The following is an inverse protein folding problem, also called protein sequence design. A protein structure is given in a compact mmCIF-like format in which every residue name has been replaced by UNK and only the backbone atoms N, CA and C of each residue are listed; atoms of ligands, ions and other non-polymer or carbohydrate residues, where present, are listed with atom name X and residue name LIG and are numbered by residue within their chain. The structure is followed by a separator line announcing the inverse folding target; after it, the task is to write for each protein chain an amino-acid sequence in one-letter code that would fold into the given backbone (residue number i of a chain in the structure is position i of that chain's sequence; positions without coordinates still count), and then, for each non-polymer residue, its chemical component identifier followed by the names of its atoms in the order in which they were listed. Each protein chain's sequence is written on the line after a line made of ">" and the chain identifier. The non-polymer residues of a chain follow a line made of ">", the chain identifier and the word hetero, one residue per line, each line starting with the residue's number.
data_IF_402402940358
#
_entry.id   IF_402402940358
#
_cell.length_a   1.000
_cell.length_b   1.000
_cell.length_c   1.000
_cell.angle_alpha   90.00
_cell.angle_beta   90.00
_cell.angle_gamma   90.00
#
_symmetry.space_group_name_H-M   'P 1'
#
loop_
_entity.id
_entity.type
_entity.pdbx_description
1 polymer ?
#
# COMPACT_ATOMS: atom_id res chain seq x y z
N UNK A 1 -37.94 -27.02 29.55
CA UNK A 1 -37.41 -26.91 28.75
C UNK A 1 -36.69 -25.62 27.99
N UNK A 2 -35.29 -25.85 27.93
CA UNK A 2 -33.77 -25.19 28.27
C UNK A 2 -33.95 -24.75 26.46
N UNK A 3 -33.76 -24.02 26.34
CA UNK A 3 -34.00 -22.86 24.72
C UNK A 3 -32.00 -23.14 24.79
N UNK A 4 -31.24 -23.82 23.90
CA UNK A 4 -29.89 -23.73 23.70
C UNK A 4 -29.76 -21.71 23.65
N UNK A 5 -28.82 -21.50 24.19
CA UNK A 5 -27.66 -20.57 23.72
C UNK A 5 -26.47 -20.71 22.75
N UNK A 6 -26.99 -20.46 21.20
CA UNK A 6 -26.50 -20.59 20.21
C UNK A 6 -25.63 -20.07 20.26
N UNK A 7 -24.09 -20.76 19.82
CA UNK A 7 -22.60 -20.61 19.71
C UNK A 7 -22.68 -19.75 19.25
N UNK A 8 -22.24 -18.79 19.72
CA UNK A 8 -21.19 -16.86 18.75
C UNK A 8 -20.04 -17.25 19.11
N UNK A 9 -19.26 -17.42 18.02
CA UNK A 9 -17.96 -17.66 17.67
C UNK A 9 -17.11 -16.46 18.76
N UNK A 10 -15.71 -16.75 19.63
CA UNK A 10 -15.17 -15.56 20.36
C UNK A 10 -14.73 -14.17 19.70
N UNK A 11 -14.83 -14.08 18.20
CA UNK A 11 -14.28 -12.91 17.49
C UNK A 11 -15.54 -12.54 17.26
N UNK A 12 -16.55 -13.28 16.97
CA UNK A 12 -18.50 -12.62 17.06
C UNK A 12 -18.36 -11.99 18.34
N UNK A 13 -17.98 -12.45 19.26
CA UNK A 13 -18.30 -11.94 21.12
C UNK A 13 -17.60 -10.90 21.36
N UNK A 14 -16.27 -11.13 21.08
CA UNK A 14 -15.06 -10.29 21.20
C UNK A 14 -15.96 -8.72 20.68
N UNK A 15 -16.40 -8.97 19.11
CA UNK A 15 -16.29 -7.38 18.29
C UNK A 15 -17.78 -7.09 18.91
N UNK A 16 -18.54 -7.81 19.65
CA UNK A 16 -20.05 -7.59 20.31
C UNK A 16 -19.57 -6.87 21.48
N UNK A 17 -18.76 -7.71 22.59
CA UNK A 17 -18.00 -6.93 23.64
C UNK A 17 -17.22 -5.54 23.07
N UNK A 18 -16.73 -5.48 22.40
CA UNK A 18 -15.92 -4.02 21.73
C UNK A 18 -16.95 -3.10 21.97
N UNK A 19 -18.29 -3.62 20.61
CA UNK A 19 -19.32 -2.96 20.73
C UNK A 19 -19.96 -2.06 21.32
N UNK A 20 -19.88 -3.18 22.36
CA UNK A 20 -21.22 -2.73 24.04
C UNK A 20 -20.28 -2.24 24.74
N UNK A 21 -18.93 -2.26 25.04
CA UNK A 21 -18.32 -1.01 25.47
C UNK A 21 -17.77 0.06 24.89
N UNK A 22 -17.93 0.69 23.96
CA UNK A 22 -17.89 1.86 23.15
C UNK A 22 -19.33 2.48 23.38
N UNK A 23 -20.37 1.79 23.34
CA UNK A 23 -21.51 2.37 23.51
C UNK A 23 -22.00 3.11 25.00
N UNK A 24 -21.46 1.88 25.57
CA UNK A 24 -21.26 2.39 27.20
C UNK A 24 -20.69 3.39 27.68
N UNK A 25 -19.35 3.55 27.11
CA UNK A 25 -18.68 4.67 27.07
C UNK A 25 -18.84 6.06 26.05
N UNK A 26 -19.88 6.08 25.28
CA UNK A 26 -20.04 7.56 25.07
C UNK A 26 -21.39 7.46 25.85
N UNK A 27 -22.63 6.87 26.33
CA UNK A 27 -23.71 6.53 27.41
C UNK A 27 -23.18 7.19 28.64
N UNK A 28 -21.33 7.40 28.78
CA UNK A 28 -20.53 8.14 30.34
C UNK A 28 -20.13 9.07 29.51
N UNK A 29 -20.37 9.72 28.66
CA UNK A 29 -19.81 10.88 28.43
C UNK A 29 -21.39 11.55 27.85
N UNK A 30 -21.55 12.23 29.00
CA UNK A 30 -22.94 13.42 28.82
C UNK A 30 -22.21 14.60 27.64
N UNK A 31 -23.52 14.75 26.75
CA UNK A 31 -23.25 16.05 26.32
C UNK A 31 -22.45 17.33 26.31
N UNK A 32 -22.04 17.44 24.96
CA UNK A 32 -20.78 18.61 25.15
C UNK A 32 -21.32 19.80 26.25
N UNK A 33 -20.31 20.57 26.92
CA UNK A 33 -20.82 21.80 27.42
C UNK A 33 -20.92 23.17 26.28
N UNK A 34 -21.51 23.51 26.24
CA UNK A 34 -21.28 24.81 25.34
C UNK A 34 -20.63 25.76 25.94
N UNK A 35 -19.30 26.33 25.60
CA UNK A 35 -18.65 27.12 26.12
C UNK A 35 -19.85 28.65 25.99
N UNK A 36 -19.72 29.26 27.06
CA UNK A 36 -20.63 30.92 27.73
C UNK A 36 -19.86 31.47 26.70
N UNK A 37 -20.67 32.45 25.83
CA UNK A 37 -20.70 33.82 25.69
C UNK A 37 -20.34 34.57 26.10
N UNK A 38 -18.71 35.37 25.66
CA UNK A 38 -18.27 36.40 26.35
C UNK A 38 -18.27 37.22 25.47
N UNK A 39 -18.55 38.75 26.06
CA UNK A 39 -18.70 39.94 25.07
C UNK A 39 -17.97 40.41 24.32
N UNK A 40 -18.00 41.02 22.70
CA UNK A 40 -17.36 41.50 22.21
C UNK A 40 -17.36 43.26 22.52
N UNK A 41 -16.08 44.04 22.33
CA UNK A 41 -15.68 45.05 22.17
C UNK A 41 -15.78 45.47 20.78
N UNK A 42 -16.24 47.03 20.89
CA UNK A 42 -16.73 47.57 19.21
C UNK A 42 -15.50 47.89 18.34
N UNK A 43 -16.31 48.26 16.98
CA UNK A 43 -15.79 48.76 16.17
C UNK A 43 -15.04 50.21 15.88
N UNK A 44 -14.07 50.48 15.15
CA UNK A 44 -13.84 51.91 14.73
C UNK A 44 -12.94 51.56 13.33
N UNK A 45 -13.27 52.54 12.77
CA UNK A 45 -13.47 52.86 11.11
C UNK A 45 -11.97 53.06 10.47
N UNK A 46 -12.04 53.17 9.43
CA UNK A 46 -10.86 53.92 9.21
C UNK A 46 -10.38 52.89 6.90
N UNK A 47 -11.47 54.26 6.12
CA UNK A 47 -11.42 54.46 4.86
C UNK A 47 -9.98 54.78 4.24
N UNK A 48 -10.13 54.12 2.67
CA UNK A 48 -9.03 54.11 1.89
C UNK A 48 -9.28 53.31 0.61
N UNK A 49 -9.83 53.93 -0.72
CA UNK A 49 -9.94 53.22 -1.72
C UNK A 49 -8.43 53.80 -2.70
N UNK A 50 -8.40 53.10 -3.48
CA UNK A 50 -7.67 53.29 -5.11
C UNK A 50 -7.13 52.24 -5.83
N UNK A 51 -7.79 52.13 -6.75
CA UNK A 51 -7.76 51.28 -8.10
C UNK A 51 -6.78 52.87 -9.00
N UNK A 52 -6.45 52.31 -10.22
CA UNK A 52 -6.62 51.61 -11.27
C UNK A 52 -5.50 51.72 -12.16
N UNK A 53 -5.95 51.14 -13.19
CA UNK A 53 -5.04 51.50 -14.26
C UNK A 53 -3.56 50.59 -14.93
N UNK A 54 -3.21 50.07 -16.23
CA UNK A 54 -3.79 49.69 -17.52
C UNK A 54 -2.65 48.61 -18.13
N UNK A 55 -3.07 48.49 -18.97
CA UNK A 55 -2.29 47.51 -20.19
C UNK A 55 -1.90 48.26 -20.80
N UNK A 56 -1.08 47.96 -22.04
CA UNK A 56 -1.17 47.61 -23.33
C UNK A 56 -0.34 46.79 -24.24
N UNK A 57 -1.67 46.32 -24.92
CA UNK A 57 -1.24 45.26 -26.53
C UNK A 57 -0.31 45.84 -27.15
N UNK A 58 0.19 45.11 -27.98
CA UNK A 58 0.26 45.17 -29.35
C UNK A 58 1.40 43.66 -30.31
N UNK A 59 0.09 42.88 -30.71
CA UNK A 59 -0.06 43.89 -32.55
C UNK A 59 0.71 43.13 -33.20
N UNK A 60 1.02 42.22 -33.69
CA UNK A 60 2.00 42.30 -35.47
C UNK A 60 2.06 40.97 -35.80
N UNK A 61 1.40 40.06 -36.85
CA UNK A 61 0.44 40.26 -38.17
C UNK A 61 1.99 39.83 -38.61
N UNK A 62 1.76 37.95 -39.55
CA UNK A 62 2.18 37.89 -40.74
C UNK A 62 2.94 36.76 -41.17
N UNK A 63 2.73 35.44 -41.40
CA UNK A 63 1.85 35.41 -43.14
C UNK A 63 2.33 34.35 -43.74
N UNK A 64 1.42 33.56 -44.32
CA UNK A 64 1.04 32.50 -45.37
C UNK A 64 2.07 31.19 -45.62
N UNK A 65 1.55 30.43 -45.77
CA UNK A 65 1.40 28.86 -46.61
C UNK A 65 1.70 29.29 -48.00
N UNK A 66 1.32 27.97 -48.56
CA UNK A 66 2.10 26.46 -48.08
C UNK A 66 2.41 25.70 -49.82
N UNK A 67 2.54 25.18 -50.85
CA UNK A 67 1.87 23.50 -50.30
C UNK A 67 2.87 22.75 -50.90
N UNK A 68 3.30 21.46 -50.89
CA UNK A 68 3.46 20.28 -51.51
C UNK A 68 3.20 18.45 -51.25
N UNK A 69 2.13 17.99 -52.12
CA UNK A 69 2.07 16.96 -52.29
C UNK A 69 2.88 15.43 -51.72
N UNK A 70 2.10 14.52 -51.36
CA UNK A 70 2.27 13.57 -51.11
C UNK A 70 2.48 12.70 -52.89
N UNK A 71 3.13 11.05 -52.47
CA UNK A 71 2.55 10.56 -52.27
C UNK A 71 3.23 8.74 -51.51
N UNK A 72 2.31 7.97 -50.97
CA UNK A 72 2.63 6.58 -51.19
C UNK A 72 3.51 5.77 -50.41
N UNK A 73 3.36 4.74 -50.18
CA UNK A 73 4.11 3.40 -49.59
C UNK A 73 3.79 2.98 -48.08
N UNK A 74 3.13 2.00 -47.82
CA UNK A 74 3.34 0.30 -47.55
C UNK A 74 3.90 0.34 -46.09
N UNK A 75 2.57 0.31 -44.99
CA UNK A 75 2.96 -0.57 -43.92
C UNK A 75 4.28 -1.76 -43.98
N UNK A 76 4.81 -2.13 -43.20
CA UNK A 76 5.45 -3.38 -42.44
C UNK A 76 5.04 -3.39 -41.47
N UNK A 77 4.66 -4.95 -41.62
CA UNK A 77 4.26 -5.92 -40.90
C UNK A 77 4.96 -5.92 -38.99
N UNK A 78 4.38 -6.39 -38.37
CA UNK A 78 4.97 -7.31 -37.02
C UNK A 78 5.81 -8.12 -37.24
N UNK A 79 7.17 -7.82 -36.70
CA UNK A 79 8.65 -8.90 -36.94
C UNK A 79 8.37 -9.18 -35.27
N UNK A 80 7.91 -10.16 -34.73
CA UNK A 80 8.59 -11.28 -33.75
C UNK A 80 10.31 -11.35 -33.78
N UNK A 81 10.98 -10.89 -33.07
CA UNK A 81 11.96 -11.34 -33.37
C UNK A 81 12.71 -11.67 -32.15
N UNK A 82 12.40 -12.56 -31.37
CA UNK A 82 13.74 -13.09 -30.60
C UNK A 82 15.16 -13.62 -31.53
N UNK A 83 15.69 -12.82 -30.84
CA UNK A 83 17.32 -12.66 -31.61
C UNK A 83 18.34 -13.52 -29.69
N UNK A 84 18.79 -14.56 -30.47
CA UNK A 84 19.36 -15.29 -29.26
C UNK A 84 20.63 -14.32 -29.92
N UNK A 85 21.76 -13.79 -29.19
CA UNK A 85 22.77 -13.81 -29.65
C UNK A 85 23.95 -14.18 -28.52
N UNK A 86 24.23 -15.59 -28.90
CA UNK A 86 25.97 -15.75 -28.26
C UNK A 86 26.63 -15.34 -29.77
N UNK A 87 27.45 -14.42 -29.13
CA UNK A 87 28.82 -13.86 -29.90
C UNK A 87 30.11 -13.67 -28.67
N UNK A 88 30.89 -14.95 -28.65
CA UNK A 88 32.31 -15.20 -28.26
C UNK A 88 33.19 -13.84 -28.74
N UNK A 89 33.66 -13.04 -27.73
CA UNK A 89 35.17 -13.30 -28.01
C UNK A 89 35.45 -11.72 -27.89
N UNK A 90 36.30 -11.01 -26.60
CA UNK A 90 37.14 -10.32 -26.12
C UNK A 90 37.13 -9.03 -26.28
N UNK A 91 37.74 -8.74 -25.03
CA UNK A 91 38.63 -7.54 -24.40
C UNK A 91 37.34 -6.63 -23.52
N UNK A 92 37.06 -6.83 -22.26
CA UNK A 92 36.56 -6.32 -21.16
C UNK A 92 36.36 -4.56 -21.10
N UNK A 93 35.29 -4.31 -21.86
CA UNK A 93 34.50 -3.22 -21.04
C UNK A 93 33.48 -3.78 -20.21
N UNK A 94 34.04 -3.50 -18.73
CA UNK A 94 32.87 -4.13 -18.32
C UNK A 94 31.84 -2.86 -18.17
N UNK A 95 30.78 -2.86 -18.77
CA UNK A 95 29.35 -1.64 -18.52
C UNK A 95 29.32 -1.96 -17.30
N UNK A 96 29.21 -0.52 -16.34
CA UNK A 96 28.87 -0.71 -15.21
C UNK A 96 27.47 -0.86 -15.27
N UNK A 97 27.10 -2.38 -13.84
CA UNK A 97 25.94 -2.58 -13.72
C UNK A 97 25.05 -1.89 -13.96
N UNK A 98 23.78 -2.07 -14.48
CA UNK A 98 22.84 -0.55 -14.95
C UNK A 98 21.52 -1.64 -14.06
N UNK A 99 21.13 -1.35 -13.08
CA UNK A 99 20.27 -2.17 -12.07
C UNK A 99 18.70 -1.14 -12.51
N UNK A 100 18.08 -2.39 -13.40
CA UNK A 100 16.72 -2.30 -13.76
C UNK A 100 15.74 -3.45 -13.09
N UNK A 101 14.47 -2.78 -12.49
CA UNK A 101 13.94 -3.97 -12.01
C UNK A 101 13.24 -4.65 -12.94
N UNK A 102 12.99 -3.69 -14.16
CA UNK A 102 12.41 -4.65 -15.04
C UNK A 102 10.74 -5.08 -14.90
N UNK A 103 10.41 -5.79 -15.86
CA UNK A 103 8.87 -6.79 -15.64
C UNK A 103 9.00 -7.97 -14.97
N UNK A 104 9.02 -7.75 -13.16
CA UNK A 104 9.52 -9.28 -12.69
C UNK A 104 7.48 -10.09 -12.08
N UNK A 105 7.00 -10.55 -13.11
CA UNK A 105 5.90 -11.31 -12.66
C UNK A 105 5.66 -11.79 -11.21
N UNK A 106 6.58 -12.64 -10.43
CA UNK A 106 6.59 -12.78 -9.47
C UNK A 106 6.20 -11.90 -8.16
N UNK A 107 6.50 -10.83 -8.39
CA UNK A 107 6.58 -9.04 -7.37
C UNK A 107 5.31 -8.97 -7.48
N UNK A 108 4.39 -9.16 -8.58
CA UNK A 108 3.28 -8.48 -8.75
C UNK A 108 2.12 -10.12 -8.17
N UNK A 109 2.91 -11.14 -8.63
CA UNK A 109 2.12 -12.04 -7.87
C UNK A 109 1.91 -12.42 -6.51
N UNK A 110 2.88 -12.31 -6.13
CA UNK A 110 2.89 -12.64 -4.31
C UNK A 110 1.69 -11.44 -3.36
N UNK A 111 1.62 -10.49 -4.16
CA UNK A 111 0.81 -9.92 -4.30
C UNK A 111 -0.82 -10.21 -3.73
N UNK A 112 -1.06 -11.45 -5.10
CA UNK A 112 -2.23 -12.13 -4.87
C UNK A 112 -2.41 -12.84 -3.93
N UNK A 113 -1.04 -13.65 -3.33
CA UNK A 113 -0.99 -14.62 -2.44
C UNK A 113 -1.35 -14.01 -1.06
N UNK A 114 -0.81 -12.89 -0.81
CA UNK A 114 -1.28 -11.57 0.57
C UNK A 114 -2.25 -11.26 0.30
N UNK A 115 -3.11 -10.88 -0.90
CA UNK A 115 -4.38 -10.80 -0.98
C UNK A 115 -5.27 -11.24 -0.39
N UNK A 116 -4.96 -13.13 -0.64
CA UNK A 116 -5.93 -13.60 0.10
C UNK A 116 -5.68 -14.16 1.30
N UNK A 117 -5.10 -14.15 1.83
CA UNK A 117 -4.74 -14.05 3.26
C UNK A 117 -5.48 -12.98 4.00
N UNK A 118 -5.59 -11.76 3.56
CA UNK A 118 -6.01 -10.77 3.99
C UNK A 118 -7.59 -10.63 3.81
N UNK A 119 -8.11 -11.66 2.50
CA UNK A 119 -9.62 -11.46 2.27
C UNK A 119 -10.02 -12.51 3.54
N UNK A 120 -9.29 -13.45 3.44
CA UNK A 120 -9.55 -14.77 4.58
C UNK A 120 -9.68 -14.05 6.00
N UNK A 121 -8.94 -13.17 6.48
CA UNK A 121 -8.86 -12.97 7.63
C UNK A 121 -10.12 -11.98 8.01
N UNK A 122 -10.88 -11.61 7.10
CA UNK A 122 -11.93 -10.42 7.16
C UNK A 122 -13.14 -11.35 6.87
N UNK A 123 -12.87 -12.62 6.43
CA UNK A 123 -14.08 -13.71 5.85
C UNK A 123 -14.86 -14.36 7.50
N UNK A 124 -14.26 -13.99 8.83
CA UNK A 124 -15.00 -15.22 9.59
C UNK A 124 -13.88 -16.29 9.82
N UNK A 125 -12.98 -16.55 9.13
CA UNK A 125 -12.62 -18.16 8.91
C UNK A 125 -11.85 -18.13 9.65
N UNK A 126 -12.26 -19.01 10.72
CA UNK A 126 -11.86 -18.82 12.84
C UNK A 126 -10.20 -19.97 12.68
N UNK A 127 -10.10 -20.21 11.64
CA UNK A 127 -9.28 -21.85 11.25
C UNK A 127 -7.62 -20.93 10.95
N UNK A 128 -7.48 -19.52 10.86
CA UNK A 128 -6.72 -19.48 10.97
C UNK A 128 -6.04 -17.90 10.90
N UNK A 129 -4.98 -17.88 12.20
CA UNK A 129 -5.28 -16.97 13.24
C UNK A 129 -4.03 -16.09 12.53
N UNK A 130 -3.04 -16.37 11.88
CA UNK A 130 -2.37 -15.65 11.65
C UNK A 130 -2.35 -14.91 9.97
N UNK A 131 -3.55 -15.00 9.55
CA UNK A 131 -3.55 -13.87 8.47
C UNK A 131 -3.06 -12.49 8.26
N UNK A 132 -2.75 -11.79 9.71
CA UNK A 132 -1.62 -10.52 9.77
C UNK A 132 -1.12 -10.78 8.96
N UNK A 133 -0.19 -12.08 8.38
CA UNK A 133 1.59 -11.96 7.90
C UNK A 133 1.22 -11.46 6.36
N UNK A 134 0.21 -11.06 6.21
CA UNK A 134 -0.21 -10.67 5.03
C UNK A 134 0.71 -8.94 4.45
N UNK A 135 0.65 -8.67 5.55
CA UNK A 135 1.32 -7.19 5.86
C UNK A 135 2.87 -7.13 5.31
N UNK A 136 3.28 -7.92 6.23
CA UNK A 136 4.49 -8.09 6.44
C UNK A 136 5.46 -8.07 4.65
N UNK A 137 4.74 -8.97 4.54
CA UNK A 137 4.70 -8.83 2.44
C UNK A 137 4.46 -8.00 2.12
N UNK A 138 3.33 -7.37 2.12
CA UNK A 138 2.93 -5.77 1.34
C UNK A 138 4.41 -4.72 1.71
N UNK A 139 4.49 -4.93 3.31
CA UNK A 139 5.43 -3.49 3.65
C UNK A 139 7.09 -3.89 3.33
N UNK A 140 7.73 -4.99 2.92
CA UNK A 140 8.80 -5.29 2.60
C UNK A 140 8.49 -5.11 0.91
N UNK A 141 7.70 -5.66 0.27
CA UNK A 141 7.92 -5.22 -0.88
C UNK A 141 7.32 -3.97 -1.25
N UNK A 142 6.32 -3.15 -0.69
CA UNK A 142 6.70 -1.93 -0.87
C UNK A 142 7.98 -1.09 -0.62
N UNK A 143 8.49 -0.93 0.57
CA UNK A 143 9.95 -0.93 0.54
C UNK A 143 10.99 -0.97 -0.48
N UNK A 144 11.01 -2.67 -1.05
CA UNK A 144 12.07 -2.84 -1.94
C UNK A 144 11.33 -1.74 -3.15
N UNK A 145 10.16 -1.71 -3.23
CA UNK A 145 10.03 -1.43 -4.75
C UNK A 145 10.28 0.02 -5.14
N UNK A 146 9.31 0.94 -4.02
CA UNK A 146 10.34 2.39 -3.80
C UNK A 146 11.05 2.27 -4.11
N UNK A 147 12.42 1.75 -3.02
CA UNK A 147 13.54 1.93 -3.54
C UNK A 147 14.87 1.75 -4.71
N UNK A 148 14.03 0.52 -5.24
CA UNK A 148 14.34 -0.10 -6.45
C UNK A 148 13.79 0.87 -7.61
N UNK A 149 13.35 1.85 -7.40
CA UNK A 149 12.48 2.47 -8.41
C UNK A 149 13.22 4.08 -8.30
N UNK A 150 13.70 4.38 -7.03
CA UNK A 150 14.21 5.67 -6.82
C UNK A 150 15.59 5.55 -6.90
N UNK A 151 15.94 4.64 -6.77
CA UNK A 151 17.67 4.49 -7.09
C UNK A 151 18.01 4.14 -8.12
N UNK A 152 17.18 3.66 -9.21
CA UNK A 152 16.70 3.56 -10.24
C UNK A 152 17.24 4.62 -11.32
N UNK A 153 15.92 5.87 -10.40
CA UNK A 153 15.91 6.99 -11.48
C UNK A 153 17.09 8.32 -10.69
N UNK A 154 17.98 8.04 -9.66
CA UNK A 154 18.68 8.63 -9.17
C UNK A 154 20.30 8.34 -10.11
N UNK A 155 20.22 6.69 -10.21
CA UNK A 155 21.37 6.49 -10.90
C UNK A 155 21.43 6.64 -12.44
N UNK A 156 20.41 6.97 -13.17
CA UNK A 156 20.32 7.03 -15.02
C UNK A 156 20.28 8.60 -14.98
N UNK A 157 19.93 9.36 -14.05
CA UNK A 157 19.49 10.84 -14.00
C UNK A 157 20.63 11.73 -13.22
N UNK A 158 21.39 11.26 -12.09
CA UNK A 158 21.31 12.10 -11.28
C UNK A 158 21.03 12.72 -10.08
N UNK A 159 19.70 12.32 -10.31
CA UNK A 159 18.65 13.54 -9.55
C UNK A 159 17.41 12.29 -9.72
N UNK A 160 16.16 13.08 -8.51
CA UNK A 160 15.10 12.51 -8.29
C UNK A 160 14.59 13.29 -8.64
N UNK A 161 13.24 12.76 -9.29
CA UNK A 161 11.78 13.59 -9.59
C UNK A 161 10.89 13.40 -8.85
N UNK A 162 10.45 14.02 -7.35
CA UNK A 162 9.54 13.96 -6.54
C UNK A 162 8.42 14.32 -7.22
N UNK A 163 7.87 15.23 -8.16
CA UNK A 163 6.56 15.13 -8.36
C UNK A 163 6.52 14.34 -9.80
N UNK A 164 7.28 14.27 -10.63
CA UNK A 164 7.13 12.54 -11.38
C UNK A 164 6.68 11.33 -10.57
N UNK A 165 7.36 11.30 -9.48
CA UNK A 165 7.19 10.07 -8.60
C UNK A 165 5.67 10.24 -7.85
N UNK A 166 5.53 11.14 -7.58
CA UNK A 166 3.88 11.47 -6.45
C UNK A 166 2.74 11.82 -8.21
N UNK A 167 3.04 11.86 -8.81
CA UNK A 167 2.19 11.92 -9.83
C UNK A 167 1.72 10.53 -10.55
N UNK A 168 2.50 9.52 -10.71
CA UNK A 168 2.57 8.37 -10.63
C UNK A 168 1.94 7.52 -10.04
N UNK A 169 2.07 7.67 -9.01
CA UNK A 169 1.59 7.19 -7.78
C UNK A 169 0.11 7.53 -7.62
N UNK A 170 -0.15 9.08 -7.36
CA UNK A 170 -1.48 9.19 -7.57
C UNK A 170 -2.57 9.29 -8.53
N UNK A 171 -2.23 8.87 -9.55
CA UNK A 171 -3.01 8.46 -10.82
C UNK A 171 -3.32 6.73 -10.61
N UNK A 172 -2.55 5.66 -10.04
CA UNK A 172 -2.60 4.72 -9.79
C UNK A 172 -3.66 4.84 -8.36
N UNK A 173 -3.01 5.43 -6.76
CA UNK A 173 -3.86 5.20 -5.48
C UNK A 173 -5.01 5.99 -5.70
N UNK A 174 -4.93 7.31 -6.21
CA UNK A 174 -6.43 8.76 -5.57
C UNK A 174 -7.98 7.74 -6.58
N UNK A 175 -7.93 7.39 -8.14
CA UNK A 175 -9.07 7.16 -8.46
C UNK A 175 -9.31 5.64 -7.64
N UNK A 176 -9.35 4.85 -7.63
CA UNK A 176 -9.54 3.40 -6.57
C UNK A 176 -10.45 3.84 -5.13
N UNK A 177 -9.00 4.90 -4.45
CA UNK A 177 -9.67 5.19 -3.57
C UNK A 177 -11.12 6.19 -2.83
N UNK A 178 -11.06 7.25 -4.31
CA UNK A 178 -12.46 8.16 -4.61
C UNK A 178 -13.08 7.20 -4.81
N UNK A 179 -13.35 6.61 -5.57
CA UNK A 179 -14.42 5.33 -6.03
C UNK A 179 -15.28 4.49 -4.89
N UNK A 180 -14.07 3.97 -3.89
CA UNK A 180 -14.40 3.99 -2.89
C UNK A 180 -14.94 4.16 -1.93
N UNK A 181 -14.82 5.54 -1.65
CA UNK A 181 -15.68 6.88 -0.43
C UNK A 181 -16.44 7.18 -1.35
N UNK A 182 -17.21 7.18 -2.77
CA UNK A 182 -18.24 7.31 -3.16
C UNK A 182 -18.93 6.40 -3.51
N UNK A 183 -19.25 5.14 -3.38
CA UNK A 183 -19.64 3.96 -3.18
C UNK A 183 -20.49 3.79 -1.94
N UNK A 184 -19.13 3.99 -0.81
CA UNK A 184 -19.83 3.77 0.74
C UNK A 184 -20.47 4.74 0.92
N UNK A 185 -20.10 6.39 0.74
CA UNK A 185 -21.12 7.31 0.53
C UNK A 185 -22.79 6.94 0.18
N UNK A 186 -22.48 6.33 -1.01
CA UNK A 186 -23.71 5.80 -1.77
C UNK A 186 -24.73 4.82 -1.08
N UNK A 187 -23.84 4.10 -0.31
CA UNK A 187 -24.48 3.13 0.01
C UNK A 187 -25.02 3.46 1.39
N UNK A 188 -23.96 4.32 2.18
CA UNK A 188 -24.97 5.42 3.79
C UNK A 188 -25.95 5.97 3.42
N UNK A 189 -25.99 6.49 1.71
CA UNK A 189 -27.66 7.21 1.66
C UNK A 189 -28.47 6.29 1.61
N UNK A 190 -28.15 5.21 1.07
CA UNK A 190 -29.67 4.39 0.98
C UNK A 190 -29.99 3.78 1.94
N UNK A 191 -28.88 3.34 2.44
CA UNK A 191 -29.38 1.91 3.91
C UNK A 191 -29.71 2.42 5.18
N UNK A 192 -29.56 3.87 5.33
CA UNK A 192 -30.08 4.35 6.59
C UNK A 192 -29.13 4.08 7.65
N UNK A 193 -27.95 3.66 7.53
CA UNK A 193 -27.47 3.15 8.97
C UNK A 193 -27.22 4.55 9.89
N UNK A 194 -28.08 4.21 11.36
CA UNK A 194 -27.74 5.47 11.88
C UNK A 194 -26.29 5.50 12.65
N UNK A 195 -25.96 7.10 12.85
CA UNK A 195 -24.88 7.48 13.06
C UNK A 195 -23.45 7.38 11.55
N UNK A 196 -23.64 6.59 10.76
CA UNK A 196 -22.96 6.32 9.23
C UNK A 196 -22.71 7.47 8.94
N UNK A 197 -23.04 8.47 9.07
CA UNK A 197 -22.53 9.73 8.09
C UNK A 197 -21.51 10.25 8.93
N UNK A 198 -21.24 10.50 9.90
CA UNK A 198 -20.78 11.35 11.40
C UNK A 198 -18.99 10.37 11.09
N UNK A 199 -19.08 9.37 11.56
CA UNK A 199 -17.88 8.32 11.07
C UNK A 199 -17.43 7.65 9.90
N UNK A 200 -18.25 7.65 8.47
CA UNK A 200 -18.21 7.66 7.54
C UNK A 200 -17.63 9.03 6.96
N UNK A 201 -17.51 10.27 7.33
CA UNK A 201 -16.73 11.20 6.87
C UNK A 201 -15.27 11.99 8.08
N UNK A 202 -15.44 11.43 9.10
CA UNK A 202 -13.95 11.29 9.66
C UNK A 202 -13.36 9.99 9.13
N UNK A 203 -13.19 8.84 8.73
CA UNK A 203 -12.90 7.45 8.44
C UNK A 203 -12.19 7.97 6.61
N UNK A 204 -13.45 8.47 5.87
CA UNK A 204 -13.03 9.07 5.03
C UNK A 204 -11.60 10.11 4.67
N UNK A 205 -12.10 10.89 5.63
CA UNK A 205 -11.10 11.76 5.54
C UNK A 205 -9.63 11.49 6.41
N UNK A 206 -9.62 10.46 6.91
CA UNK A 206 -8.63 10.06 7.80
C UNK A 206 -7.62 9.00 6.51
N UNK A 207 -8.50 8.29 5.83
CA UNK A 207 -8.15 7.39 4.32
C UNK A 207 -8.14 8.46 3.51
N UNK A 208 -8.43 9.47 3.13
CA UNK A 208 -8.00 10.54 1.93
C UNK A 208 -6.43 11.26 2.47
N UNK A 209 -6.17 11.65 3.65
CA UNK A 209 -4.91 12.64 4.42
C UNK A 209 -4.26 11.52 5.08
N UNK A 210 -4.33 10.06 4.58
CA UNK A 210 -3.04 8.88 5.15
C UNK A 210 -2.88 8.92 6.66
N UNK A 211 -3.79 9.57 7.52
CA UNK A 211 -3.63 9.48 9.26
C UNK A 211 -4.50 8.50 9.74
N UNK A 212 -5.55 7.51 8.97
CA UNK A 212 -5.47 6.17 9.21
C UNK A 212 -5.00 5.38 10.68
N UNK A 213 -3.75 5.39 10.62
CA UNK A 213 -3.28 4.69 11.24
C UNK A 213 -3.20 5.21 12.60
N UNK A 214 -3.05 6.68 12.96
CA UNK A 214 -3.56 7.50 14.49
C UNK A 214 -4.43 7.25 14.81
N UNK A 215 -5.54 7.13 13.89
CA UNK A 215 -6.92 6.75 14.78
C UNK A 215 -6.88 5.43 15.05
N UNK A 216 -6.42 4.49 14.52
CA UNK A 216 -6.21 2.86 15.36
C UNK A 216 -5.57 2.94 16.31
N UNK A 217 -4.36 3.51 16.66
CA UNK A 217 -3.15 3.65 16.96
C UNK A 217 -3.30 4.15 18.69
N UNK A 218 -4.33 4.82 18.00
CA UNK A 218 -4.15 6.24 19.58
C UNK A 218 -5.98 6.09 19.88
N UNK A 219 -6.79 5.71 19.03
CA UNK A 219 -8.25 5.83 19.54
C UNK A 219 -8.80 4.89 21.14
N UNK A 220 -9.76 5.72 21.56
CA UNK A 220 -9.38 4.51 22.79
C UNK A 220 -10.92 3.89 22.73
N UNK A 221 -11.03 3.49 21.46
CA UNK A 221 -11.82 2.26 21.61
C UNK A 221 -11.43 1.63 19.72
N UNK A 222 -11.30 0.48 20.28
CA UNK A 222 -11.05 -0.40 18.29
C UNK A 222 -12.10 0.57 17.03
N UNK A 223 -11.39 1.53 16.78
CA UNK A 223 -12.40 2.04 15.80
C UNK A 223 -12.38 1.30 14.34
N UNK A 224 -13.32 0.41 14.42
CA UNK A 224 -13.46 -0.16 13.13
C UNK A 224 -14.67 0.16 12.11
N UNK A 225 -14.57 1.24 11.75
CA UNK A 225 -15.09 1.98 10.77
C UNK A 225 -15.01 1.31 9.55
N UNK A 226 -15.59 1.69 8.35
CA UNK A 226 -15.80 0.37 7.04
C UNK A 226 -14.79 1.15 6.37
N UNK A 227 -13.97 2.41 6.49
CA UNK A 227 -12.31 1.85 6.05
C UNK A 227 -11.42 1.69 6.97
N UNK A 228 -11.33 0.96 8.10
CA UNK A 228 -10.31 0.94 8.67
C UNK A 228 -9.34 0.10 8.45
N UNK A 229 -9.26 -0.47 7.36
CA UNK A 229 -8.19 -1.23 6.70
C UNK A 229 -7.20 -0.40 6.09
N UNK A 230 -7.49 1.02 5.89
CA UNK A 230 -6.62 2.02 5.46
C UNK A 230 -5.69 2.46 5.72
N UNK A 231 -5.87 2.20 7.39
CA UNK A 231 -4.43 2.38 8.46
C UNK A 231 -3.09 2.17 8.07
N UNK A 232 -3.14 0.54 7.37
CA UNK A 232 -1.71 0.32 6.63
C UNK A 232 -0.90 1.07 5.12
N UNK A 233 -2.07 1.38 4.65
CA UNK A 233 -1.81 2.71 3.66
C UNK A 233 -1.61 3.96 4.20
N UNK A 234 -1.64 4.40 5.02
CA UNK A 234 -1.46 5.68 6.21
C UNK A 234 0.13 5.15 6.36
N UNK A 235 0.54 4.15 6.91
CA UNK A 235 1.72 3.80 7.18
C UNK A 235 2.68 4.20 5.81
N UNK A 236 2.24 3.24 4.94
CA UNK A 236 2.72 3.27 4.10
C UNK A 236 3.34 4.84 2.52
N UNK A 237 2.05 5.54 3.16
CA UNK A 237 2.08 6.86 2.25
C UNK A 237 2.96 7.63 3.11
N UNK A 238 2.67 7.42 4.24
CA UNK A 238 4.02 8.81 5.54
C UNK A 238 4.85 8.39 5.01
N UNK A 239 5.91 7.15 5.12
CA UNK A 239 6.54 6.04 4.67
C UNK A 239 7.43 6.74 3.51
N UNK A 240 6.35 6.60 2.13
CA UNK A 240 7.23 7.11 1.03
C UNK A 240 7.55 8.68 1.28
N UNK A 241 6.86 9.52 1.64
CA UNK A 241 7.20 10.75 1.74
C UNK A 241 8.68 10.84 2.23
N UNK A 242 9.11 10.31 3.74
CA UNK A 242 9.79 10.31 5.13
C UNK A 242 11.30 9.73 3.71
N UNK A 243 11.14 8.25 3.28
CA UNK A 243 11.99 7.75 2.19
C UNK A 243 12.48 8.57 1.22
N UNK A 244 11.27 8.84 0.20
CA UNK A 244 11.79 9.54 -0.91
C UNK A 244 12.44 10.78 -0.41
N UNK A 245 12.28 11.44 0.86
CA UNK A 245 12.94 12.95 0.45
C UNK A 245 14.68 12.64 1.40
N UNK A 246 14.79 11.13 2.22
CA UNK A 246 15.86 10.59 2.01
C UNK A 246 16.90 10.12 1.26
N UNK A 247 16.35 9.61 0.30
CA UNK A 247 16.48 9.28 -1.16
C UNK A 247 17.23 10.86 -1.71
N UNK A 248 16.38 11.59 -2.00
CA UNK A 248 16.72 12.96 -2.73
C UNK A 248 18.10 13.46 -2.10
N UNK A 249 18.17 13.74 -0.54
CA UNK A 249 19.06 14.01 0.26
C UNK A 249 20.60 12.82 -0.22
N UNK A 250 20.29 11.67 -0.19
CA UNK A 250 21.83 10.88 -1.16
C UNK A 250 21.97 11.17 -1.93
N UNK A 251 21.21 10.92 -2.88
CA UNK A 251 21.85 11.33 -4.33
C UNK A 251 21.99 12.53 -4.39
N UNK A 252 21.48 13.80 -4.03
CA UNK A 252 21.91 15.24 -4.34
C UNK A 252 23.65 15.61 -3.42
N UNK A 253 23.60 14.86 -2.22
CA UNK A 253 25.12 14.53 -1.24
C UNK A 253 25.89 13.94 -2.30
N UNK A 254 25.39 12.76 -3.17
CA UNK A 254 26.21 11.80 -3.82
C UNK A 254 27.18 10.99 -2.73
N UNK A 255 25.88 10.68 -1.93
CA UNK A 255 26.75 9.84 -0.79
C UNK A 255 25.86 9.03 -0.49
N UNK A 256 25.50 7.62 -1.16
CA UNK A 256 24.75 6.37 -1.18
C UNK A 256 24.54 5.77 0.45
N UNK A 257 26.23 6.10 1.19
CA UNK A 257 26.21 5.16 2.80
C UNK A 257 24.64 5.82 3.25
N UNK A 258 24.49 7.49 3.20
CA UNK A 258 23.50 8.02 4.11
C UNK A 258 21.80 7.25 3.84
N UNK A 259 21.71 6.59 2.95
CA UNK A 259 20.15 6.17 2.86
C UNK A 259 20.49 4.64 3.07
N UNK A 260 21.74 4.11 3.05
CA UNK A 260 21.80 2.81 4.09
C UNK A 260 21.75 2.94 5.31
N UNK A 261 22.27 4.02 6.07
CA UNK A 261 22.26 4.90 7.34
C UNK A 261 21.00 4.94 7.40
N UNK A 262 20.48 5.81 7.16
CA UNK A 262 18.98 6.45 7.10
C UNK A 262 18.04 4.75 7.31
N UNK A 263 18.14 3.82 6.65
CA UNK A 263 17.36 2.86 6.54
C UNK A 263 17.73 2.11 7.90
N UNK A 264 18.61 1.21 8.07
CA UNK A 264 19.46 0.72 9.12
C UNK A 264 18.71 1.20 10.53
N UNK A 265 18.95 2.71 10.95
CA UNK A 265 18.74 3.92 11.74
C UNK A 265 16.87 3.80 12.16
N UNK A 266 16.16 3.95 11.21
CA UNK A 266 14.62 3.87 10.79
C UNK A 266 14.46 2.52 11.48
N UNK A 267 15.11 1.44 10.82
CA UNK A 267 14.47 -0.30 10.88
C UNK A 267 14.75 -0.15 12.86
N UNK A 268 15.86 0.24 12.89
CA UNK A 268 16.51 0.08 14.81
C UNK A 268 15.22 0.60 15.60
N UNK A 269 15.16 1.85 15.38
CA UNK A 269 14.38 3.12 16.05
C UNK A 269 12.79 2.21 15.51
N UNK A 270 12.27 2.04 14.69
CA UNK A 270 11.30 1.24 14.46
C UNK A 270 10.84 -0.20 15.91
N UNK A 271 11.93 -0.53 15.77
CA UNK A 271 12.12 -2.08 16.43
C UNK A 271 12.09 -1.97 17.54
N UNK A 272 13.03 -0.75 18.19
CA UNK A 272 13.41 -0.52 19.44
C UNK A 272 11.86 0.57 20.28
N UNK A 273 11.43 1.11 19.52
CA UNK A 273 10.22 1.77 19.68
C UNK A 273 9.06 0.62 20.24
N UNK A 274 8.57 -0.47 19.57
CA UNK A 274 7.94 -1.45 19.79
C UNK A 274 8.58 -1.99 20.68
N UNK A 275 9.33 -2.52 20.82
CA UNK A 275 10.24 -3.14 21.80
C UNK A 275 10.09 -2.05 23.00
N UNK A 276 9.93 -1.06 23.49
CA UNK A 276 10.04 -0.32 24.51
C UNK A 276 8.66 -0.50 25.08
N UNK A 277 7.56 -0.42 24.05
CA UNK A 277 6.24 -0.29 24.53
C UNK A 277 5.69 -1.50 25.11
N UNK A 278 6.20 -2.31 25.17
CA UNK A 278 5.61 -3.66 24.97
C UNK A 278 6.24 -4.04 26.32
N UNK A 279 7.72 -4.05 26.65
CA UNK A 279 7.99 -4.08 28.26
C UNK A 279 8.11 -3.18 29.32
N UNK A 280 7.62 -2.01 28.73
CA UNK A 280 7.23 -0.76 30.10
C UNK A 280 6.16 -0.88 29.77
N UNK A 281 4.82 -1.36 29.25
CA UNK A 281 3.67 -1.37 29.78
C UNK A 281 3.64 -2.17 30.88
N UNK A 282 2.34 -2.19 31.51
CA UNK A 282 1.98 -3.19 33.10
C UNK A 282 1.41 -4.03 32.36
N UNK A 283 1.09 -4.24 31.23
CA UNK A 283 -0.13 -5.41 31.12
C UNK A 283 -0.25 -5.40 29.50
N UNK A 284 0.35 -6.60 28.36
CA UNK A 284 -0.26 -6.37 27.16
C UNK A 284 -1.54 -6.30 26.57
N UNK A 285 -2.25 -5.30 26.52
CA UNK A 285 -4.13 -4.92 26.53
C UNK A 285 -4.28 -4.45 25.16
N UNK A 286 -5.53 -4.09 24.99
CA UNK A 286 -5.76 -3.58 23.69
C UNK A 286 -4.86 -2.48 23.00
N UNK A 287 -4.92 -0.99 24.14
CA UNK A 287 -4.43 -0.24 23.92
C UNK A 287 -2.84 -0.31 23.59
N UNK A 288 -1.94 -0.46 23.83
CA UNK A 288 -0.66 -1.16 23.80
C UNK A 288 -0.69 -2.06 22.63
N UNK A 289 -1.83 -3.11 22.24
CA UNK A 289 -2.23 -3.48 20.85
C UNK A 289 -1.80 -2.74 19.94
N UNK A 290 -2.86 -1.43 20.15
CA UNK A 290 -3.02 -0.70 19.12
C UNK A 290 -2.16 0.24 18.60
N UNK A 291 -1.14 0.35 19.93
CA UNK A 291 -0.34 1.23 19.46
C UNK A 291 1.12 0.36 19.18
N UNK A 292 0.99 -0.38 18.91
CA UNK A 292 2.55 -1.54 18.35
C UNK A 292 2.04 -1.74 17.11
N UNK A 293 0.91 -1.88 16.88
CA UNK A 293 0.31 -2.63 15.31
C UNK A 293 -0.59 -1.86 14.65
N UNK A 294 -0.76 -0.78 14.80
CA UNK A 294 -1.11 0.61 13.99
C UNK A 294 -0.21 1.27 13.58
N UNK A 295 0.55 1.89 14.49
CA UNK A 295 1.58 3.09 14.33
C UNK A 295 2.03 2.86 13.68
N UNK A 296 2.61 4.02 12.39
CA UNK A 296 3.59 4.15 11.61
C UNK A 296 5.04 3.74 12.44
N UNK A 297 5.70 4.36 13.50
CA UNK A 297 6.50 4.52 14.04
C UNK A 297 6.79 2.94 14.70
N UNK A 298 6.23 1.95 14.85
CA UNK A 298 6.49 0.92 15.43
C UNK A 298 6.52 -0.03 14.38
N UNK A 299 6.05 0.26 12.98
CA UNK A 299 5.23 -0.91 11.99
C UNK A 299 6.81 -0.40 10.61
N UNK A 300 7.46 1.07 10.91
CA UNK A 300 8.01 1.60 9.73
C UNK A 300 9.25 0.34 9.72
N UNK A 301 9.62 -0.88 10.08
CA UNK A 301 11.29 -1.19 10.06
C UNK A 301 10.90 -2.87 9.04
N UNK A 302 9.39 -3.18 8.83
CA UNK A 302 9.32 -3.71 7.03
C UNK A 302 9.85 -2.95 6.26
N UNK A 303 8.97 -2.27 6.44
CA UNK A 303 9.19 -1.17 5.01
C UNK A 303 10.43 -0.71 5.08
N UNK A 304 11.71 -0.67 5.95
CA UNK A 304 13.03 -0.06 5.96
C UNK A 304 13.76 -1.35 5.55
N UNK A 305 13.71 -2.69 5.89
CA UNK A 305 14.19 -3.53 5.53
C UNK A 305 13.64 -3.96 4.13
N UNK A 306 12.74 -3.35 3.42
CA UNK A 306 12.24 -3.75 2.01
C UNK A 306 13.45 -2.49 1.22
N UNK A 307 13.66 -1.70 1.66
CA UNK A 307 14.57 -0.28 1.41
C UNK A 307 15.68 -0.56 1.49
N UNK A 308 16.36 -1.54 2.27
CA UNK A 308 17.65 -2.05 2.34
C UNK A 308 17.99 -3.28 1.68
N UNK A 309 17.20 -3.93 1.14
CA UNK A 309 17.05 -5.22 -0.45
C UNK A 309 16.29 -4.31 -1.39
N UNK A 310 16.03 -2.71 -1.61
CA UNK A 310 15.78 -2.36 -2.87
C UNK A 310 17.52 -1.70 -2.76
N UNK A 311 18.56 -0.87 -2.16
CA UNK A 311 19.94 -0.53 -2.62
C UNK A 311 20.22 -1.59 -2.68
N UNK A 312 20.43 -3.01 -1.74
CA UNK A 312 21.48 -3.85 -2.33
C UNK A 312 21.32 -4.22 -3.48
N UNK A 313 20.32 -4.75 -3.93
CA UNK A 313 19.91 -4.77 -5.42
C UNK A 313 20.45 -3.48 -6.78
N UNK A 314 20.30 -2.28 -6.25
CA UNK A 314 20.70 -1.36 -7.08
C UNK A 314 22.26 -0.99 -7.06
N UNK A 315 23.11 -1.43 -5.87
CA UNK A 315 24.33 -1.03 -6.09
C UNK A 315 24.81 -2.80 -6.58
N UNK A 316 23.93 -3.69 -7.30
CA UNK A 316 24.24 -5.08 -7.77
C UNK A 316 24.76 -6.05 -6.58
N UNK A 317 24.89 -6.35 -5.52
CA UNK A 317 24.90 -7.11 -4.50
C UNK A 317 23.75 -8.20 -4.70
N UNK A 318 22.60 -7.89 -5.17
CA UNK A 318 21.77 -9.46 -5.89
C UNK A 318 22.00 -10.05 -7.11
N UNK A 319 23.03 -9.79 -8.04
CA UNK A 319 23.59 -9.64 -8.79
C UNK A 319 24.73 -11.00 -9.03
N UNK A 320 25.19 -12.06 -9.96
CA UNK A 320 25.84 -12.81 -10.07
C UNK A 320 26.24 -14.09 -9.20
N UNK A 321 24.93 -13.96 -8.03
CA UNK A 321 25.05 -15.34 -7.27
C UNK A 321 25.73 -16.59 -7.90
N UNK A 322 26.57 -17.42 -7.39
CA UNK A 322 26.86 -18.74 -7.95
C UNK A 322 26.02 -20.12 -7.42
N UNK A 323 25.72 -21.06 -8.13
CA UNK A 323 24.85 -22.19 -7.89
C UNK A 323 24.99 -22.28 -6.36
N UNK A 324 25.49 -22.15 -5.12
CA UNK A 324 25.58 -22.55 -3.98
C UNK A 324 24.89 -21.54 -3.17
N UNK A 325 24.59 -20.43 -3.63
CA UNK A 325 24.45 -19.35 -2.44
C UNK A 325 22.97 -18.85 -3.23
N UNK A 326 22.93 -19.67 -4.61
CA UNK A 326 21.01 -19.52 -4.99
C UNK A 326 20.06 -20.94 -4.28
N UNK A 327 21.52 -21.84 -4.39
CA UNK A 327 20.72 -23.09 -3.85
C UNK A 327 20.38 -22.65 -2.54
N UNK A 328 21.62 -22.25 -1.61
CA UNK A 328 20.96 -21.97 -0.25
C UNK A 328 19.72 -20.95 -0.26
N UNK A 329 19.63 -19.80 -0.89
CA UNK A 329 19.05 -19.18 -1.16
C UNK A 329 17.38 -19.70 -1.38
N UNK A 330 17.60 -20.58 -2.25
CA UNK A 330 16.17 -21.55 -1.93
C UNK A 330 15.65 -21.98 -1.18
N UNK A 331 16.45 -23.08 -0.15
CA UNK A 331 16.54 -23.73 0.84
C UNK A 331 15.80 -23.14 1.56
N UNK A 332 16.29 -21.52 2.26
CA UNK A 332 16.20 -20.05 2.96
C UNK A 332 14.95 -20.06 2.77
N UNK A 333 14.72 -19.47 1.38
CA UNK A 333 12.84 -19.47 0.90
C UNK A 333 12.16 -20.32 1.73
N UNK A 334 12.36 -21.60 1.13
CA UNK A 334 11.40 -22.98 1.14
C UNK A 334 11.19 -22.88 2.71
N UNK A 335 12.12 -22.73 3.25
CA UNK A 335 11.71 -22.57 4.90
C UNK A 335 11.29 -21.49 5.61
N UNK A 336 11.21 -20.39 5.12
CA UNK A 336 10.56 -19.05 5.16
C UNK A 336 8.88 -19.23 4.79
N UNK A 337 9.17 -19.66 3.57
CA UNK A 337 7.32 -20.27 3.17
C UNK A 337 6.51 -20.98 3.89
N UNK A 338 7.45 -22.33 4.66
CA UNK A 338 6.51 -23.15 5.17
C UNK A 338 6.58 -22.57 6.66
N UNK A 339 7.70 -21.80 7.23
CA UNK A 339 7.44 -21.01 8.47
C UNK A 339 6.32 -19.88 8.60
N UNK A 340 6.19 -18.94 7.22
CA UNK A 340 5.09 -18.44 7.25
C UNK A 340 3.84 -18.85 6.77
N UNK A 341 3.51 -20.22 6.33
CA UNK A 341 2.36 -21.04 6.83
C UNK A 341 2.26 -21.93 7.82
N UNK A 342 3.01 -21.90 8.51
CA UNK A 342 2.51 -22.09 9.71
C UNK A 342 2.94 -21.00 11.03
N UNK A 343 2.66 -19.94 10.93
CA UNK A 343 2.62 -18.48 11.52
C UNK A 343 1.27 -18.22 10.88
N UNK A 344 0.58 -18.98 9.78
CA UNK A 344 -0.56 -18.27 9.26
C UNK A 344 -2.03 -19.22 10.13
N UNK A 345 -1.20 -20.80 10.21
CA UNK A 345 -2.27 -21.62 10.73
C UNK A 345 -2.27 -21.51 12.72
N UNK A 346 -1.70 -20.93 13.06
CA UNK A 346 -1.35 -21.29 14.42
C UNK A 346 -0.97 -19.83 15.30
N UNK A 347 -0.33 -18.68 14.38
CA UNK A 347 0.04 -17.75 15.16
C UNK A 347 -1.08 -16.65 15.43
N UNK A 348 -1.56 -16.43 16.43
CA UNK A 348 -2.98 -15.23 16.78
C UNK A 348 -2.19 -14.06 16.61
N UNK A 349 -3.43 -12.97 16.54
CA UNK A 349 -2.69 -11.69 16.32
C UNK A 349 -2.66 -10.76 18.05
N UNK A 350 -3.77 -11.27 18.79
CA UNK A 350 -3.38 -10.56 19.85
C UNK A 350 -2.55 -11.16 21.01
N UNK A 351 -1.60 -11.19 20.30
CA UNK A 351 -0.28 -11.45 21.59
C UNK A 351 0.51 -10.59 21.92
N UNK A 352 1.25 -10.45 22.84
CA UNK A 352 2.98 -9.56 23.12
C UNK A 352 3.90 -10.99 22.29
N UNK A 353 3.79 -11.83 22.09
CA UNK A 353 5.00 -12.73 21.35
C UNK A 353 4.34 -12.44 19.70
N UNK A 354 3.52 -11.42 19.17
CA UNK A 354 3.28 -10.78 17.68
C UNK A 354 4.45 -9.46 18.08
N UNK A 355 4.18 -8.89 18.94
CA UNK A 355 5.06 -7.68 18.59
C UNK A 355 6.47 -7.90 18.87
N UNK A 356 7.18 -8.93 19.71
CA UNK A 356 8.32 -9.35 20.52
C UNK A 356 8.87 -10.15 18.79
N UNK A 357 8.41 -11.20 18.65
CA UNK A 357 8.83 -11.91 17.73
C UNK A 357 8.90 -12.41 16.54
N UNK A 358 6.95 -12.67 16.59
CA UNK A 358 6.70 -12.14 14.71
C UNK A 358 6.46 -11.63 14.01
N UNK A 359 6.19 -10.57 14.40
CA UNK A 359 6.78 -9.24 13.24
C UNK A 359 8.59 -8.99 13.15
N UNK A 360 9.22 -9.53 13.60
CA UNK A 360 10.54 -9.28 13.18
C UNK A 360 10.83 -10.86 12.19
N UNK A 361 10.61 -11.53 13.17
CA UNK A 361 10.36 -13.04 11.78
C UNK A 361 9.74 -12.96 10.90
N UNK A 362 8.49 -12.27 10.84
CA UNK A 362 8.10 -13.12 9.27
C UNK A 362 8.56 -11.37 8.39
N UNK A 363 8.89 -10.43 8.87
CA UNK A 363 9.35 -9.41 8.08
C UNK A 363 10.78 -10.00 7.55
N UNK A 364 11.80 -10.90 8.01
CA UNK A 364 13.05 -11.42 7.64
C UNK A 364 12.46 -12.41 6.43
N UNK A 365 11.10 -13.34 6.95
CA UNK A 365 11.32 -14.53 6.24
C UNK A 365 10.45 -14.01 4.79
N UNK A 366 9.81 -12.86 5.21
CA UNK A 366 8.83 -12.21 3.73
C UNK A 366 10.01 -11.39 2.76
N UNK A 367 11.70 -11.21 3.57
CA UNK A 367 12.58 -10.63 3.11
C UNK A 367 13.08 -11.52 2.18
N UNK A 368 13.65 -12.95 2.87
CA UNK A 368 13.86 -14.00 2.52
C UNK A 368 13.37 -14.46 0.92
N UNK A 369 11.95 -14.45 0.90
CA UNK A 369 10.92 -15.00 -0.27
C UNK A 369 11.23 -14.13 -1.35
N UNK A 370 11.02 -12.24 -1.01
CA UNK A 370 11.46 -11.25 -2.09
C UNK A 370 13.10 -11.31 -2.90
N UNK A 371 13.64 -11.57 -2.06
CA UNK A 371 15.19 -11.96 -2.40
C UNK A 371 15.55 -12.71 -3.20
N UNK A 372 14.72 -14.13 -3.42
CA UNK A 372 14.58 -15.20 -4.15
C UNK A 372 13.77 -14.71 -5.21
N UNK A 373 12.67 -13.99 -4.93
CA UNK A 373 12.43 -14.00 -6.61
C UNK A 373 13.15 -12.89 -6.96
N UNK A 374 13.70 -12.11 -7.02
CA UNK A 374 14.91 -11.31 -7.46
C UNK A 374 15.66 -12.54 -8.07
N UNK A 375 16.48 -12.91 -7.54
CA UNK A 375 17.41 -13.74 -7.77
C UNK A 375 17.78 -14.54 -8.44
N UNK A 376 16.17 -15.14 -8.29
CA UNK A 376 15.75 -17.02 -9.34
C UNK A 376 15.07 -16.79 -9.96
N UNK A 377 14.89 -15.70 -11.11
CA UNK A 377 13.26 -15.39 -11.55
C UNK A 377 13.17 -16.34 -12.51
N UNK A 378 13.63 -17.31 -12.81
CA UNK A 378 13.61 -18.81 -13.60
C UNK A 378 12.79 -19.88 -12.70
N UNK A 379 12.91 -20.33 -11.39
CA UNK A 379 13.11 -21.13 -10.63
C UNK A 379 11.38 -21.37 -10.39
N UNK A 380 10.96 -22.98 -9.80
CA UNK A 380 9.77 -23.25 -10.35
C UNK A 380 8.88 -22.43 -9.18
N UNK A 381 9.12 -22.12 -7.92
CA UNK A 381 8.92 -20.75 -7.26
C UNK A 381 8.51 -19.61 -7.70
N UNK A 382 9.16 -19.00 -8.38
CA UNK A 382 9.02 -17.54 -9.43
C UNK A 382 8.58 -18.05 -10.31
N UNK A 383 8.13 -19.30 -11.11
CA UNK A 383 7.26 -19.52 -12.26
C UNK A 383 5.96 -19.75 -11.86
N UNK A 384 5.41 -20.32 -10.89
CA UNK A 384 4.13 -20.50 -10.00
C UNK A 384 3.25 -19.31 -9.41
N UNK A 385 4.17 -18.74 -9.27
CA UNK A 385 3.48 -16.93 -8.35
C UNK A 385 3.91 -16.18 -9.37
N UNK A 386 4.67 -16.38 -10.63
CA UNK A 386 4.31 -15.43 -12.16
C UNK A 386 3.15 -15.89 -13.37
N UNK A 387 2.53 -17.10 -12.35
CA UNK A 387 1.41 -17.33 -13.38
C UNK A 387 0.49 -15.93 -13.72
N UNK A 388 -0.28 -15.92 -15.10
CA UNK A 388 -0.50 -14.53 -15.75
C UNK A 388 -1.57 -14.48 -14.46
N UNK A 389 -2.54 -15.53 -13.75
CA UNK A 389 -3.58 -15.40 -12.95
C UNK A 389 -3.40 -14.66 -11.79
N UNK A 390 -2.01 -15.23 -10.84
CA UNK A 390 -1.70 -14.40 -10.02
C UNK A 390 -1.37 -13.00 -10.33
N UNK A 391 -0.62 -12.53 -11.37
CA UNK A 391 -0.28 -11.48 -11.41
C UNK A 391 -1.31 -10.51 -11.95
N UNK A 392 -2.43 -11.01 -12.62
CA UNK A 392 -3.64 -10.50 -12.65
C UNK A 392 -4.38 -9.74 -11.40
N UNK A 393 -4.55 -10.23 -10.67
CA UNK A 393 -5.04 -10.84 -9.47
C UNK A 393 -3.87 -9.44 -8.90
N UNK A 394 -2.78 -9.89 -8.33
CA UNK A 394 -1.96 -8.49 -7.96
C UNK A 394 -1.99 -7.52 -8.65
N UNK A 395 -2.78 -7.01 -9.79
CA UNK A 395 -2.92 -5.92 -10.48
C UNK A 395 -3.75 -5.13 -9.99
N UNK A 396 -5.10 -6.35 -9.59
CA UNK A 396 -6.23 -5.75 -8.92
C UNK A 396 -5.83 -5.58 -7.53
N UNK A 397 -4.82 -6.12 -6.85
CA UNK A 397 -4.93 -5.91 -5.44
C UNK A 397 -5.23 -5.09 -4.52
N UNK A 398 -4.54 -3.72 -5.11
CA UNK A 398 -5.01 -2.28 -4.41
C UNK A 398 -6.49 -1.65 -4.02
N UNK A 399 -7.40 -2.07 -5.37
CA UNK A 399 -8.50 -2.23 -5.23
C UNK A 399 -9.34 -2.87 -4.56
N UNK A 400 -9.27 -4.48 -4.60
CA UNK A 400 -9.51 -5.10 -3.68
C UNK A 400 -9.38 -4.84 -2.39
N UNK A 401 -8.02 -4.59 -1.87
CA UNK A 401 -8.04 -4.16 -0.82
C UNK A 401 -8.46 -2.39 -0.16
N UNK A 402 -8.81 -2.20 -0.84
CA UNK A 402 -9.56 -0.75 -0.82
C UNK A 402 -11.00 -0.99 -0.35
N UNK A 403 -11.99 -1.71 -1.10
CA UNK A 403 -13.37 -2.92 -1.16
C UNK A 403 -13.25 -3.69 -0.03
N UNK A 404 -12.72 -4.57 0.17
CA UNK A 404 -13.01 -5.46 0.63
C UNK A 404 -13.64 -5.20 2.05
N UNK A 405 -12.89 -4.41 2.84
CA UNK A 405 -14.01 -4.27 4.03
C UNK A 405 -15.06 -4.04 3.97
N UNK A 406 -15.10 -2.82 3.54
CA UNK A 406 -16.57 -2.01 3.36
C UNK A 406 -17.90 -3.34 2.83
N UNK A 407 -17.52 -4.04 1.90
CA UNK A 407 -18.20 -4.99 1.16
C UNK A 407 -18.64 -5.95 2.20
N UNK A 408 -17.43 -6.59 2.87
CA UNK A 408 -18.02 -7.77 4.35
C UNK A 408 -18.92 -7.00 4.91
N UNK A 409 -18.57 -5.70 5.48
CA UNK A 409 -19.55 -5.32 6.76
C UNK A 409 -21.02 -4.81 5.92
N UNK A 410 -21.03 -4.64 4.50
CA UNK A 410 -22.32 -3.96 3.67
C UNK A 410 -23.13 -5.39 4.31
N UNK A 411 -22.50 -6.47 3.23
CA UNK A 411 -23.40 -7.65 2.96
C UNK A 411 -23.27 -8.59 4.22
N UNK A 412 -22.67 -8.17 5.49
CA UNK A 412 -22.80 -9.10 6.57
C UNK A 412 -24.12 -8.58 7.27
N UNK A 413 -24.54 -7.05 7.17
CA UNK A 413 -25.55 -6.38 7.48
C UNK A 413 -26.44 -6.72 7.10
N UNK A 414 -26.89 -7.45 5.81
CA UNK A 414 -27.88 -7.04 4.99
C UNK A 414 -27.96 -8.71 4.59
N UNK A 415 -27.40 -10.15 5.02
CA UNK A 415 -27.29 -11.57 4.64
C UNK A 415 -27.62 -11.92 6.03
N UNK A 416 -28.33 -11.58 7.35
CA UNK A 416 -28.18 -12.18 8.45
C UNK A 416 -28.91 -13.83 8.44
N UNK A 417 -27.92 -14.65 8.45
CA UNK A 417 -28.95 -15.72 8.61
C UNK A 417 -28.52 -16.51 7.07
N UNK A 418 -27.81 -16.22 6.21
CA UNK A 418 -26.97 -16.82 5.27
C UNK A 418 -26.14 -17.63 6.16
N UNK A 419 -25.83 -19.14 4.56
CA UNK A 419 -25.20 -19.96 5.66
C UNK A 419 -23.92 -19.44 4.97
N UNK A 420 -22.33 -19.74 5.50
CA UNK A 420 -21.09 -19.06 5.51
C UNK A 420 -20.82 -19.22 3.68
N UNK A 421 -20.75 -20.43 3.31
CA UNK A 421 -20.23 -20.34 1.66
C UNK A 421 -21.44 -19.44 0.44
N UNK A 422 -22.76 -19.23 0.61
CA UNK A 422 -23.02 -18.36 -0.40
C UNK A 422 -23.05 -17.07 0.58
N UNK A 423 -22.80 -16.50 1.66
CA UNK A 423 -22.19 -15.36 1.89
C UNK A 423 -20.74 -14.72 1.20
N UNK A 424 -20.31 -15.92 1.89
CA UNK A 424 -18.95 -15.18 1.26
C UNK A 424 -18.10 -15.35 -0.09
N UNK A 425 -19.46 -16.09 -1.31
CA UNK A 425 -19.20 -16.19 -2.52
C UNK A 425 -19.92 -14.86 -3.29
N UNK A 426 -20.69 -14.66 -2.39
CA UNK A 426 -21.02 -13.39 -2.86
C UNK A 426 -20.25 -11.60 -2.30
N UNK A 427 -19.67 -11.92 -1.35
CA UNK A 427 -18.61 -10.99 -0.99
C UNK A 427 -17.66 -10.92 -2.01
N UNK A 428 -16.95 -12.08 -2.65
CA UNK A 428 -15.89 -12.20 -3.36
C UNK A 428 -16.33 -11.97 -4.29
N UNK A 429 -17.79 -12.11 -4.84
CA UNK A 429 -18.61 -11.56 -6.50
C UNK A 429 -18.35 -10.39 -6.84
N UNK A 430 -18.88 -9.72 -5.46
CA UNK A 430 -18.85 -7.78 -5.91
C UNK A 430 -18.18 -7.30 -5.30
N UNK A 431 -16.53 -7.76 -4.69
CA UNK A 431 -15.45 -6.90 -4.55
C UNK A 431 -14.79 -7.42 -5.64
N UNK A 432 -14.15 -8.41 -6.72
CA UNK A 432 -14.11 -9.28 -7.79
C UNK A 432 -14.45 -8.21 -9.18
N UNK A 433 -15.88 -8.13 -8.90
CA UNK A 433 -16.66 -7.39 -10.18
C UNK A 433 -16.30 -5.83 -10.16
N UNK A 434 -16.24 -5.41 -8.86
CA UNK A 434 -15.79 -3.67 -8.69
C UNK A 434 -14.85 -3.61 -8.94
N UNK A 435 -13.81 -4.33 -8.64
CA UNK A 435 -12.12 -4.30 -8.51
C UNK A 435 -11.79 -4.59 -10.71
N UNK A 436 -12.62 -5.54 -11.04
CA UNK A 436 -12.21 -5.48 -12.69
C UNK A 436 -13.03 -4.35 -13.32
N UNK A 437 -13.88 -3.95 -12.90
CA UNK A 437 -14.73 -2.45 -13.47
C UNK A 437 -13.82 -1.84 -13.19
N UNK A 438 -13.10 -1.15 -11.76
CA UNK A 438 -12.52 -0.53 -11.61
C UNK A 438 -11.05 -0.21 -13.02
N UNK A 439 -10.62 -1.43 -12.56
CA UNK A 439 -9.07 -1.67 -13.51
C UNK A 439 -9.42 -1.32 -15.06
N UNK A 440 -10.66 -1.49 -15.35
CA UNK A 440 -11.12 -1.51 -16.97
C UNK A 440 -11.26 -0.36 -17.29
N UNK A 441 -12.52 0.25 -16.46
CA UNK A 441 -12.80 1.85 -16.89
C UNK A 441 -12.06 2.94 -16.37
N UNK A 442 -11.23 2.76 -15.28
CA UNK A 442 -10.68 3.87 -14.08
C UNK A 442 -9.18 3.71 -14.25
N UNK A 443 -8.69 3.27 -14.28
CA UNK A 443 -7.32 2.51 -13.91
C UNK A 443 -6.13 2.42 -15.22
N UNK A 444 -6.85 1.43 -15.67
CA UNK A 444 -5.43 1.23 -16.99
C UNK A 444 -6.10 2.30 -18.11
N UNK A 445 -7.02 2.70 -18.00
CA UNK A 445 -7.26 4.31 -19.22
C UNK A 445 -6.33 5.68 -18.67
N UNK A 446 -6.54 5.48 -17.49
CA UNK A 446 -5.90 6.62 -16.75
C UNK A 446 -3.84 6.44 -16.41
N UNK A 447 -3.31 5.08 -16.42
CA UNK A 447 -2.60 5.07 -16.73
C UNK A 447 -1.50 5.53 -17.99
N UNK A 448 -2.95 4.56 -18.89
CA UNK A 448 -2.40 4.89 -20.29
C UNK A 448 -2.12 5.83 -20.95
N UNK A 449 -3.08 6.90 -20.72
CA UNK A 449 -3.31 8.56 -20.84
C UNK A 449 -1.77 8.55 -20.54
N UNK A 450 -1.59 8.57 -19.37
CA UNK A 450 -0.17 9.61 -18.38
C UNK A 450 0.71 8.72 -19.10
N UNK A 451 1.32 7.76 -19.38
CA UNK A 451 1.84 6.99 -20.12
C UNK A 451 2.03 7.93 -21.59
N UNK A 452 1.25 7.97 -22.52
CA UNK A 452 1.02 8.70 -23.62
C UNK A 452 1.84 10.37 -23.31
N UNK A 453 0.93 11.03 -22.36
CA UNK A 453 1.47 12.39 -22.30
C UNK A 453 2.58 12.62 -21.59
N UNK A 454 3.49 11.27 -21.04
CA UNK A 454 4.95 11.88 -21.02
C UNK A 454 5.59 11.63 -21.96
N UNK A 455 5.46 10.24 -22.86
CA UNK A 455 6.01 10.22 -24.27
C UNK A 455 6.28 10.92 -25.19
N UNK A 456 5.00 11.77 -24.96
CA UNK A 456 4.54 13.36 -26.13
C UNK A 456 5.87 14.46 -25.59
N UNK A 457 5.58 14.74 -24.42
CA UNK A 457 6.77 15.45 -23.43
C UNK A 457 8.17 15.37 -23.61
N UNK A 458 8.82 13.75 -23.55
CA UNK A 458 9.74 13.66 -23.83
C UNK A 458 10.09 13.86 -25.81
N UNK A 459 9.12 13.76 -26.25
CA UNK A 459 9.62 13.62 -28.11
C UNK A 459 9.56 15.22 -28.19
N UNK A 460 9.05 16.56 -26.93
CA UNK A 460 8.80 17.71 -27.59
C UNK A 460 9.92 18.72 -27.28
N UNK A 461 10.59 17.49 -26.29
CA UNK A 461 12.51 18.48 -25.60
C UNK A 461 13.52 17.84 -26.39
#
# INVERSE_FOLDING_TARGET
>A
MAVADGDRSPSAVAMADAAAAAAAADAAMGPPRTPGTAGAPPADGGSGAATPSAAPDRSGAGGLTPPGDSPGGSLPAEASGEASAETTGLAGTTEPYRFRLGNRPPLTGIRALALFTVLTYHSNFETLPGTWVALQVFFVLSGFLITAMLAGEGMRTGRISLGSFYARRGVRLVPPLLLTVALLAIYAHFVHVADASQRLWGDSLAAMFYYADYRQAFGHAPFFGYLAQTWSLSVEEQFYILWSIAMVVAVAAHKRHLAYAFAIVGMLLSTGDRLYLVYHAPHFDNVVFSRVYYAFDTRADALFLGCLLGLLAADGYLHGWDRWARGLLTAAAAGSAVFLCWILLYAPLFTENLAVWWLPATTIASAVILTYFVICPRSLGSRFVGLGVLVFIGDLSYTVYLIHFPVYLAIEQNTTGWAFWPNELARLAVIFTIAILSWFLIERPLMRWRQRSAARVAASS
#
